data_IF_128547187174
#
_entry.id   IF_128547187174
#
_cell.length_a   1.000
_cell.length_b   1.000
_cell.length_c   1.000
_cell.angle_alpha   90.00
_cell.angle_beta   90.00
_cell.angle_gamma   90.00
#
_symmetry.space_group_name_H-M   'P 1'
#
loop_
_entity.id
_entity.type
_entity.pdbx_description
1 polymer ?
2 branched ?
3 non-polymer ?
4 non-polymer ?
5 non-polymer ?
6 water ?
#
# COMPACT_ATOMS: atom_id res chain seq x y z
N UNK A 2 -21.35 1.93 4.52
CA UNK A 2 -20.09 2.43 4.00
C UNK A 2 -19.12 1.28 3.80
N UNK A 3 -18.06 1.49 3.02
CA UNK A 3 -17.16 0.40 2.64
C UNK A 3 -16.22 0.13 3.81
N UNK A 4 -16.20 -1.09 4.36
CA UNK A 4 -15.34 -1.35 5.52
C UNK A 4 -13.87 -1.31 5.13
N UNK A 5 -13.05 -0.88 6.09
CA UNK A 5 -11.60 -0.88 5.95
C UNK A 5 -11.03 -1.57 7.18
N UNK A 6 -9.88 -2.21 7.02
CA UNK A 6 -9.30 -2.96 8.13
C UNK A 6 -8.87 -2.03 9.27
N UNK A 7 -9.08 -2.50 10.50
CA UNK A 7 -8.83 -1.63 11.65
C UNK A 7 -7.35 -1.32 11.79
N UNK A 8 -7.06 -0.05 12.07
CA UNK A 8 -5.70 0.45 12.19
C UNK A 8 -5.29 0.47 13.66
N UNK A 9 -4.10 -0.08 13.95
CA UNK A 9 -3.46 0.13 15.24
C UNK A 9 -2.31 1.11 15.06
N UNK A 10 -2.22 2.08 15.96
CA UNK A 10 -1.25 3.15 15.77
C UNK A 10 -1.79 4.17 14.78
N UNK A 11 -0.89 4.77 13.97
CA UNK A 11 0.56 4.61 13.98
C UNK A 11 1.19 5.14 15.25
N UNK A 12 2.33 4.58 15.60
CA UNK A 12 3.20 5.08 16.64
C UNK A 12 4.35 5.82 15.98
N UNK A 13 4.85 6.86 16.65
CA UNK A 13 5.97 7.64 16.17
C UNK A 13 5.62 9.12 16.03
N UNK A 14 6.15 9.74 14.97
CA UNK A 14 6.20 11.18 14.84
C UNK A 14 5.58 11.63 13.53
N UNK A 15 5.45 12.95 13.38
CA UNK A 15 4.60 13.50 12.34
C UNK A 15 5.40 13.95 11.10
N UNK A 16 6.70 13.70 11.07
CA UNK A 16 7.54 14.08 9.95
C UNK A 16 7.32 13.20 8.73
N UNK A 17 8.01 13.57 7.64
CA UNK A 17 8.01 12.74 6.46
C UNK A 17 6.70 12.76 5.72
N UNK A 18 6.52 11.70 4.92
CA UNK A 18 5.37 11.49 4.06
C UNK A 18 4.56 10.31 4.56
N UNK A 19 3.24 10.40 4.47
CA UNK A 19 2.40 9.23 4.73
C UNK A 19 2.68 8.11 3.74
N UNK A 20 2.60 6.87 4.22
CA UNK A 20 2.70 5.71 3.34
C UNK A 20 1.75 4.65 3.85
N UNK A 21 1.36 3.75 2.95
CA UNK A 21 0.43 2.68 3.31
C UNK A 21 0.59 1.47 2.40
N UNK A 22 0.51 0.27 2.99
CA UNK A 22 0.67 -0.95 2.20
C UNK A 22 -0.13 -2.08 2.83
N UNK A 23 -1.26 -2.41 2.22
CA UNK A 23 -2.06 -3.57 2.63
C UNK A 23 -2.33 -4.37 1.36
N UNK A 24 -1.52 -5.38 1.08
CA UNK A 24 -1.71 -6.21 -0.12
C UNK A 24 -2.77 -7.26 0.15
N UNK A 25 -3.32 -7.82 -0.93
CA UNK A 25 -4.43 -8.75 -0.71
C UNK A 25 -3.93 -10.12 -0.24
N UNK A 26 -2.73 -10.54 -0.63
CA UNK A 26 -2.14 -11.78 -0.15
C UNK A 26 -1.22 -11.50 1.04
N UNK A 27 -0.66 -12.58 1.61
CA UNK A 27 0.10 -12.45 2.85
C UNK A 27 1.47 -11.80 2.59
N UNK A 28 1.85 -10.88 3.48
CA UNK A 28 3.21 -10.36 3.50
C UNK A 28 4.14 -11.47 4.00
N UNK A 29 5.04 -11.92 3.13
CA UNK A 29 5.91 -13.02 3.49
C UNK A 29 7.38 -12.63 3.52
N UNK A 30 7.71 -11.38 3.25
CA UNK A 30 9.11 -10.98 3.14
C UNK A 30 9.25 -9.56 3.64
N UNK A 31 10.16 -9.33 4.59
CA UNK A 31 10.45 -8.00 5.11
C UNK A 31 11.95 -7.77 5.01
N UNK A 32 12.35 -6.57 4.64
CA UNK A 32 13.76 -6.15 4.67
C UNK A 32 13.87 -4.94 5.57
N UNK A 33 14.74 -5.04 6.57
CA UNK A 33 15.12 -3.86 7.36
C UNK A 33 16.45 -3.39 6.81
N UNK A 34 16.49 -2.18 6.25
CA UNK A 34 17.72 -1.63 5.70
C UNK A 34 18.40 -0.76 6.76
N UNK A 35 19.69 -0.96 6.95
CA UNK A 35 20.46 -0.21 7.94
C UNK A 35 21.35 0.82 7.27
N UNK A 36 21.64 1.90 8.00
CA UNK A 36 22.62 2.89 7.58
C UNK A 36 23.69 3.07 8.64
N UNK A 37 24.72 3.84 8.29
CA UNK A 37 25.71 4.24 9.27
C UNK A 37 26.68 3.16 9.74
N UNK A 38 26.75 2.01 9.06
CA UNK A 38 27.69 1.00 9.49
C UNK A 38 27.37 0.34 10.80
N UNK A 39 26.19 0.60 11.36
CA UNK A 39 25.70 -0.09 12.53
C UNK A 39 24.27 -0.50 12.26
N UNK A 40 23.57 -1.03 13.25
CA UNK A 40 22.20 -1.48 13.03
C UNK A 40 21.22 -0.33 13.26
N UNK A 41 21.33 0.66 12.40
CA UNK A 41 20.48 1.84 12.44
C UNK A 41 19.44 1.71 11.36
N UNK A 42 18.18 1.41 11.66
CA UNK A 42 17.17 1.28 10.60
C UNK A 42 17.00 2.59 9.86
N UNK A 43 17.06 2.52 8.54
CA UNK A 43 16.76 3.67 7.70
C UNK A 43 15.61 3.40 6.73
N UNK A 44 15.32 2.15 6.38
CA UNK A 44 14.19 1.88 5.50
C UNK A 44 13.59 0.52 5.84
N UNK A 45 12.33 0.33 5.42
CA UNK A 45 11.63 -0.95 5.57
C UNK A 45 11.05 -1.33 4.23
N UNK A 46 11.14 -2.61 3.89
CA UNK A 46 10.53 -3.16 2.70
C UNK A 46 9.57 -4.24 3.13
N UNK A 47 8.35 -4.20 2.61
CA UNK A 47 7.35 -5.24 2.83
C UNK A 47 6.95 -5.80 1.49
N UNK A 48 6.92 -7.13 1.35
CA UNK A 48 6.59 -7.75 0.08
C UNK A 48 5.67 -8.94 0.27
N UNK A 49 4.84 -9.17 -0.74
CA UNK A 49 3.85 -10.25 -0.76
C UNK A 49 3.91 -10.92 -2.12
N UNK A 50 4.24 -12.20 -2.15
CA UNK A 50 4.30 -12.91 -3.42
C UNK A 50 2.93 -13.44 -3.79
N UNK A 51 2.52 -13.21 -5.03
CA UNK A 51 1.26 -13.69 -5.56
C UNK A 51 1.48 -15.00 -6.32
N UNK A 52 0.41 -15.79 -6.43
CA UNK A 52 0.51 -17.09 -7.09
C UNK A 52 0.92 -16.96 -8.55
N UNK A 53 0.58 -15.85 -9.20
CA UNK A 53 0.99 -15.63 -10.58
C UNK A 53 2.48 -15.32 -10.72
N UNK A 54 3.23 -15.27 -9.63
CA UNK A 54 4.64 -14.92 -9.69
C UNK A 54 4.92 -13.44 -9.57
N UNK A 55 3.89 -12.60 -9.58
CA UNK A 55 4.10 -11.19 -9.31
C UNK A 55 4.26 -10.99 -7.81
N UNK A 56 4.88 -9.87 -7.45
CA UNK A 56 5.25 -9.59 -6.08
C UNK A 56 4.84 -8.17 -5.75
N UNK A 57 3.85 -8.04 -4.86
CA UNK A 57 3.51 -6.71 -4.35
C UNK A 57 4.61 -6.27 -3.40
N UNK A 58 4.98 -4.99 -3.45
CA UNK A 58 6.11 -4.56 -2.63
C UNK A 58 6.05 -3.05 -2.41
N UNK A 59 6.58 -2.64 -1.26
CA UNK A 59 6.77 -1.23 -0.94
C UNK A 59 8.07 -1.09 -0.17
N UNK A 60 8.81 -0.02 -0.44
CA UNK A 60 9.95 0.36 0.40
C UNK A 60 9.69 1.77 0.90
N UNK A 61 9.81 1.94 2.22
CA UNK A 61 9.55 3.22 2.87
C UNK A 61 10.77 3.61 3.69
N UNK A 62 11.05 4.89 3.77
CA UNK A 62 12.34 5.33 4.25
C UNK A 62 13.40 5.25 3.15
N UNK A 63 14.64 5.54 3.55
CA UNK A 63 15.72 5.62 2.59
C UNK A 63 15.60 6.71 1.55
N UNK A 64 14.81 7.77 1.84
CA UNK A 64 14.55 8.78 0.83
C UNK A 64 15.67 9.78 0.63
N UNK A 65 16.63 9.84 1.57
CA UNK A 65 17.76 10.73 1.45
C UNK A 65 18.94 10.03 0.80
N UNK A 66 20.13 10.62 0.93
CA UNK A 66 21.30 10.09 0.22
C UNK A 66 22.00 8.95 0.94
N UNK A 67 21.54 8.59 2.14
CA UNK A 67 22.26 7.64 2.99
C UNK A 67 22.56 6.36 2.25
N UNK A 68 23.79 5.88 2.40
CA UNK A 68 24.14 4.54 1.91
C UNK A 68 23.49 3.47 2.78
N UNK A 69 22.95 2.42 2.15
CA UNK A 69 22.57 1.24 2.93
C UNK A 69 23.84 0.48 3.24
N UNK A 70 24.06 0.17 4.52
CA UNK A 70 25.29 -0.48 4.95
C UNK A 70 25.05 -1.90 5.45
N UNK A 71 23.81 -2.34 5.51
CA UNK A 71 23.49 -3.66 6.04
C UNK A 71 21.99 -3.85 5.94
N UNK A 72 21.56 -5.11 6.07
CA UNK A 72 20.13 -5.42 6.14
C UNK A 72 19.88 -6.56 7.13
N UNK A 73 18.63 -6.64 7.58
CA UNK A 73 18.06 -7.87 8.16
C UNK A 73 16.95 -8.33 7.22
N UNK A 74 16.94 -9.63 6.91
CA UNK A 74 15.91 -10.24 6.08
C UNK A 74 14.99 -11.03 7.01
N UNK A 75 13.68 -10.87 6.84
CA UNK A 75 12.70 -11.58 7.65
C UNK A 75 11.76 -12.35 6.72
N UNK A 76 11.60 -13.65 6.96
CA UNK A 76 10.70 -14.45 6.14
C UNK A 76 9.56 -14.93 7.00
N UNK A 77 8.36 -14.83 6.47
CA UNK A 77 7.15 -15.30 7.12
C UNK A 77 6.67 -16.45 6.26
N UNK A 78 6.97 -17.66 6.70
CA UNK A 78 6.82 -18.84 5.89
C UNK A 78 5.45 -19.48 5.92
N UNK A 79 5.39 -20.71 5.42
CA UNK A 79 4.12 -21.42 5.37
C UNK A 79 3.56 -21.63 6.77
N UNK A 80 2.25 -21.42 6.91
CA UNK A 80 1.54 -21.54 8.19
C UNK A 80 2.04 -20.54 9.20
N UNK A 81 2.71 -19.47 8.75
CA UNK A 81 3.16 -18.40 9.62
C UNK A 81 2.51 -17.10 9.16
N UNK A 82 2.16 -16.23 10.12
CA UNK A 82 1.63 -14.92 9.75
C UNK A 82 1.97 -13.92 10.84
N UNK A 83 2.13 -12.66 10.42
CA UNK A 83 2.41 -11.57 11.36
C UNK A 83 1.25 -11.38 12.34
N UNK A 84 1.62 -11.17 13.62
CA UNK A 84 0.62 -10.94 14.67
C UNK A 84 0.85 -9.66 15.47
N UNK A 85 2.10 -9.19 15.58
CA UNK A 85 2.37 -7.98 16.36
C UNK A 85 3.67 -7.33 15.96
N UNK A 86 3.81 -6.05 16.31
CA UNK A 86 5.11 -5.39 16.21
C UNK A 86 5.37 -4.61 17.48
N UNK A 87 6.64 -4.36 17.73
CA UNK A 87 7.07 -3.51 18.83
C UNK A 87 8.38 -2.89 18.39
N UNK A 88 8.85 -1.90 19.13
CA UNK A 88 10.13 -1.30 18.80
C UNK A 88 10.30 0.00 19.56
N UNK A 89 11.18 0.87 19.04
CA UNK A 89 11.46 2.14 19.69
C UNK A 89 11.65 3.24 18.66
N UNK A 90 11.40 4.47 19.12
CA UNK A 90 11.66 5.68 18.37
C UNK A 90 12.68 6.51 19.12
N UNK A 91 13.64 7.07 18.40
CA UNK A 91 14.67 7.84 19.07
C UNK A 91 15.53 8.56 18.07
N UNK A 92 16.58 9.18 18.55
CA UNK A 92 17.32 10.08 17.69
C UNK A 92 18.38 9.34 16.88
N UNK A 93 18.31 9.52 15.56
CA UNK A 93 19.36 9.10 14.62
C UNK A 93 19.67 10.31 13.75
N UNK A 94 20.94 10.72 13.74
CA UNK A 94 21.42 11.87 12.97
C UNK A 94 20.44 13.06 13.05
N UNK A 95 20.07 13.41 14.28
CA UNK A 95 19.23 14.57 14.59
C UNK A 95 17.79 14.40 14.10
N UNK A 96 17.33 13.16 13.96
CA UNK A 96 15.96 12.87 13.59
C UNK A 96 15.36 11.88 14.56
N UNK A 97 14.14 12.15 15.01
CA UNK A 97 13.45 11.24 15.93
C UNK A 97 12.69 10.23 15.06
N UNK A 98 13.24 9.03 14.93
CA UNK A 98 12.79 8.08 13.92
C UNK A 98 12.89 6.67 14.51
N UNK A 99 12.43 5.69 13.75
CA UNK A 99 12.47 4.31 14.20
C UNK A 99 13.91 3.88 14.46
N UNK A 100 14.18 3.35 15.66
CA UNK A 100 15.51 2.89 16.03
C UNK A 100 15.59 1.38 16.21
N UNK A 101 14.49 0.72 16.56
CA UNK A 101 14.48 -0.75 16.61
C UNK A 101 13.08 -1.24 16.33
N UNK A 102 12.98 -2.47 15.86
CA UNK A 102 11.68 -3.06 15.59
C UNK A 102 11.77 -4.58 15.74
N UNK A 103 10.66 -5.16 16.19
CA UNK A 103 10.46 -6.59 16.28
C UNK A 103 9.20 -6.95 15.50
N UNK A 104 9.29 -8.01 14.67
CA UNK A 104 8.13 -8.51 13.95
C UNK A 104 7.75 -9.85 14.57
N UNK A 105 6.63 -9.88 15.26
CA UNK A 105 6.18 -11.12 15.88
C UNK A 105 5.16 -11.82 15.01
N UNK A 106 5.29 -13.14 14.90
CA UNK A 106 4.33 -13.95 14.20
C UNK A 106 3.67 -14.92 15.17
N UNK A 107 2.75 -15.73 14.62
CA UNK A 107 2.17 -16.82 15.41
C UNK A 107 3.19 -17.87 15.81
N UNK A 108 4.35 -17.92 15.16
CA UNK A 108 5.37 -18.92 15.50
C UNK A 108 6.52 -18.38 16.33
N UNK A 109 6.90 -17.10 16.18
CA UNK A 109 8.23 -16.67 16.58
C UNK A 109 8.24 -15.15 16.67
N UNK A 110 9.16 -14.58 17.45
CA UNK A 110 9.46 -13.16 17.36
C UNK A 110 10.70 -13.02 16.49
N UNK A 111 10.59 -12.19 15.48
CA UNK A 111 11.70 -11.92 14.57
C UNK A 111 12.23 -10.55 14.96
N UNK A 112 13.39 -10.54 15.61
CA UNK A 112 13.97 -9.30 16.09
C UNK A 112 14.34 -9.47 17.53
N UNK A 113 14.67 -8.37 18.25
CA UNK A 113 14.67 -6.96 17.85
C UNK A 113 15.80 -6.65 16.88
N UNK A 114 15.50 -5.84 15.88
CA UNK A 114 16.47 -5.39 14.90
C UNK A 114 16.70 -3.91 15.10
N UNK A 115 17.97 -3.51 15.09
CA UNK A 115 18.24 -2.10 15.30
C UNK A 115 18.97 -1.84 16.59
N UNK A 116 18.64 -0.73 17.23
CA UNK A 116 19.24 -0.33 18.50
C UNK A 116 18.13 -0.19 19.53
N UNK A 117 18.26 -0.88 20.66
CA UNK A 117 17.24 -0.79 21.71
C UNK A 117 17.52 0.44 22.58
N UNK A 118 17.35 1.60 21.97
CA UNK A 118 17.33 2.88 22.66
C UNK A 118 16.03 3.56 22.27
N UNK A 119 15.59 4.50 23.11
CA UNK A 119 14.48 5.37 22.73
C UNK A 119 13.15 5.02 23.35
N UNK A 120 12.11 5.66 22.81
CA UNK A 120 10.75 5.58 23.35
C UNK A 120 10.03 4.35 22.82
N UNK A 121 9.52 3.48 23.68
CA UNK A 121 8.94 2.22 23.23
C UNK A 121 7.53 2.36 22.67
N UNK A 122 7.19 1.41 21.80
CA UNK A 122 5.84 1.20 21.32
C UNK A 122 5.63 -0.30 21.10
N UNK A 123 4.39 -0.71 21.18
CA UNK A 123 4.03 -2.08 20.80
C UNK A 123 2.56 -2.12 20.43
N UNK A 124 2.27 -2.95 19.42
CA UNK A 124 0.90 -3.21 19.06
C UNK A 124 0.23 -4.07 20.13
N UNK A 125 -1.08 -4.19 20.04
CA UNK A 125 -1.84 -5.04 20.95
C UNK A 125 -1.79 -6.48 20.46
N UNK A 126 -1.27 -7.39 21.29
CA UNK A 126 -1.35 -8.79 20.93
C UNK A 126 -2.76 -9.28 21.23
N UNK A 127 -3.47 -9.67 20.18
CA UNK A 127 -4.84 -10.14 20.28
C UNK A 127 -4.85 -11.55 19.72
N UNK A 128 -5.31 -12.50 20.53
CA UNK A 128 -5.42 -13.90 20.12
C UNK A 128 -6.22 -13.98 18.83
N UNK A 129 -5.63 -14.57 17.79
CA UNK A 129 -6.33 -14.75 16.54
C UNK A 129 -6.22 -13.58 15.60
N UNK A 130 -5.51 -12.52 15.99
CA UNK A 130 -5.35 -11.36 15.12
C UNK A 130 -4.18 -11.55 14.18
N UNK A 131 -4.35 -11.03 12.97
CA UNK A 131 -3.32 -11.05 11.94
C UNK A 131 -3.08 -9.62 11.48
N UNK A 132 -1.82 -9.23 11.43
CA UNK A 132 -1.40 -7.99 10.77
C UNK A 132 -1.40 -8.27 9.27
N UNK A 133 -2.22 -7.54 8.52
CA UNK A 133 -2.37 -7.74 7.08
C UNK A 133 -1.79 -6.60 6.27
N UNK A 134 -1.18 -5.61 6.92
CA UNK A 134 -0.58 -4.49 6.20
C UNK A 134 0.00 -3.54 7.20
N UNK A 135 0.71 -2.53 6.65
CA UNK A 135 1.35 -1.51 7.47
C UNK A 135 1.06 -0.14 6.88
N UNK A 136 1.21 0.88 7.73
CA UNK A 136 1.09 2.27 7.32
C UNK A 136 1.95 3.11 8.24
N UNK A 137 2.21 4.34 7.83
CA UNK A 137 3.03 5.16 8.72
C UNK A 137 3.47 6.42 8.01
N UNK A 138 4.63 6.94 8.43
CA UNK A 138 5.24 8.05 7.72
C UNK A 138 6.73 7.81 7.53
N UNK A 139 7.30 8.40 6.47
CA UNK A 139 8.73 8.18 6.20
C UNK A 139 9.26 9.32 5.33
N UNK A 140 10.57 9.54 5.47
CA UNK A 140 11.28 10.50 4.64
C UNK A 140 12.68 9.95 4.37
N UNK A 141 13.71 10.56 4.95
CA UNK A 141 15.01 9.91 4.96
C UNK A 141 14.95 8.59 5.70
N UNK A 142 14.14 8.54 6.77
CA UNK A 142 14.11 7.41 7.68
C UNK A 142 12.65 7.04 7.93
N UNK A 143 12.36 6.22 8.93
CA UNK A 143 10.98 5.83 9.20
C UNK A 143 10.47 6.68 10.36
N UNK A 144 9.53 7.57 10.07
CA UNK A 144 9.05 8.51 11.09
C UNK A 144 7.93 7.95 11.96
N UNK A 145 7.15 7.00 11.44
CA UNK A 145 6.05 6.42 12.19
C UNK A 145 5.66 5.10 11.53
N UNK A 146 5.04 4.22 12.31
CA UNK A 146 4.55 2.96 11.77
C UNK A 146 3.34 2.48 12.56
N UNK A 147 2.38 1.91 11.86
CA UNK A 147 1.24 1.26 12.46
C UNK A 147 0.83 0.07 11.62
N UNK A 148 -0.26 -0.59 12.00
CA UNK A 148 -0.66 -1.84 11.35
C UNK A 148 -2.11 -1.81 10.91
N UNK A 149 -2.40 -2.57 9.84
CA UNK A 149 -3.75 -2.97 9.46
C UNK A 149 -4.00 -4.38 10.01
N UNK A 150 -5.21 -4.64 10.47
CA UNK A 150 -5.47 -5.86 11.22
C UNK A 150 -6.73 -6.57 10.73
N UNK A 151 -6.69 -7.90 10.78
CA UNK A 151 -7.81 -8.75 10.38
C UNK A 151 -7.81 -9.99 11.25
N UNK A 152 -8.97 -10.41 11.71
CA UNK A 152 -8.99 -11.53 12.63
C UNK A 152 -9.11 -12.83 11.87
N UNK A 153 -8.49 -13.87 12.44
CA UNK A 153 -8.72 -15.24 12.01
C UNK A 153 -10.13 -15.65 12.39
N UNK B 2 -1.13 12.46 17.74
CA UNK B 2 -1.71 11.70 16.64
C UNK B 2 -0.93 11.94 15.35
N UNK B 3 -0.50 10.84 14.75
CA UNK B 3 0.30 10.85 13.52
C UNK B 3 -0.65 11.15 12.37
N UNK B 4 -0.41 12.19 11.57
CA UNK B 4 -1.34 12.49 10.47
C UNK B 4 -1.31 11.42 9.40
N UNK B 5 -2.45 11.22 8.76
CA UNK B 5 -2.58 10.33 7.62
C UNK B 5 -3.24 11.10 6.49
N UNK B 6 -2.93 10.74 5.25
CA UNK B 6 -3.49 11.48 4.12
C UNK B 6 -5.00 11.30 4.04
N UNK B 7 -5.70 12.38 3.70
CA UNK B 7 -7.16 12.31 3.69
C UNK B 7 -7.68 11.37 2.61
N UNK B 8 -8.67 10.56 2.99
CA UNK B 8 -9.26 9.54 2.12
C UNK B 8 -10.51 10.11 1.47
N UNK B 9 -10.64 9.93 0.15
CA UNK B 9 -11.88 10.14 -0.56
C UNK B 9 -12.49 8.79 -0.90
N UNK B 10 -13.79 8.63 -0.68
CA UNK B 10 -14.37 7.29 -0.77
C UNK B 10 -14.01 6.41 0.44
N UNK B 11 -13.85 5.09 0.21
CA UNK B 11 -14.01 4.40 -1.07
C UNK B 11 -15.43 4.39 -1.58
N UNK B 12 -15.56 4.25 -2.89
CA UNK B 12 -16.84 4.02 -3.55
C UNK B 12 -16.91 2.55 -3.97
N UNK B 13 -18.13 1.99 -3.95
CA UNK B 13 -18.32 0.62 -4.33
C UNK B 13 -19.01 -0.17 -3.23
N UNK B 14 -18.62 -1.44 -3.10
CA UNK B 14 -19.33 -2.45 -2.32
C UNK B 14 -18.42 -3.07 -1.29
N UNK B 15 -19.01 -3.89 -0.41
CA UNK B 15 -18.34 -4.33 0.80
C UNK B 15 -17.71 -5.72 0.69
N UNK B 16 -17.75 -6.33 -0.50
CA UNK B 16 -17.19 -7.65 -0.71
C UNK B 16 -15.67 -7.65 -0.74
N UNK B 17 -15.10 -8.85 -0.86
CA UNK B 17 -13.66 -8.96 -1.02
C UNK B 17 -12.86 -8.62 0.24
N UNK B 18 -11.59 -8.28 -0.02
CA UNK B 18 -10.58 -8.00 0.99
C UNK B 18 -10.20 -6.53 0.88
N UNK B 19 -9.98 -5.89 2.02
CA UNK B 19 -9.41 -4.55 2.02
C UNK B 19 -8.03 -4.53 1.39
N UNK B 20 -7.70 -3.46 0.67
CA UNK B 20 -6.36 -3.26 0.15
C UNK B 20 -6.04 -1.77 0.23
N UNK B 21 -4.74 -1.47 0.23
CA UNK B 21 -4.29 -0.08 0.34
C UNK B 21 -2.88 0.06 -0.22
N UNK B 22 -2.65 1.15 -0.95
CA UNK B 22 -1.34 1.39 -1.55
C UNK B 22 -1.09 2.89 -1.65
N UNK B 23 -0.22 3.40 -0.81
CA UNK B 23 0.21 4.80 -0.86
C UNK B 23 1.72 4.77 -0.79
N UNK B 24 2.40 4.76 -1.93
CA UNK B 24 3.86 4.74 -1.95
C UNK B 24 4.42 6.14 -1.71
N UNK B 25 5.70 6.21 -1.34
CA UNK B 25 6.23 7.53 -1.01
C UNK B 25 6.51 8.37 -2.24
N UNK B 26 6.90 7.76 -3.35
CA UNK B 26 7.08 8.47 -4.61
C UNK B 26 5.83 8.39 -5.48
N UNK B 27 5.89 9.06 -6.63
CA UNK B 27 4.72 9.21 -7.48
C UNK B 27 4.36 7.89 -8.15
N UNK B 28 3.05 7.61 -8.20
CA UNK B 28 2.51 6.53 -9.02
C UNK B 28 2.61 6.96 -10.47
N UNK B 29 3.43 6.26 -11.25
CA UNK B 29 3.66 6.64 -12.62
C UNK B 29 3.19 5.58 -13.61
N UNK B 30 2.70 4.44 -13.14
CA UNK B 30 2.18 3.52 -14.14
C UNK B 30 1.06 2.71 -13.52
N UNK B 31 0.00 2.55 -14.30
CA UNK B 31 -1.20 1.82 -13.92
C UNK B 31 -1.46 0.78 -15.01
N UNK B 32 -1.94 -0.39 -14.60
CA UNK B 32 -2.42 -1.41 -15.53
C UNK B 32 -3.84 -1.74 -15.17
N UNK B 33 -4.74 -1.67 -16.16
CA UNK B 33 -6.09 -2.19 -16.02
C UNK B 33 -6.12 -3.53 -16.72
N UNK B 34 -6.34 -4.61 -15.97
CA UNK B 34 -6.40 -5.94 -16.56
C UNK B 34 -7.85 -6.27 -16.85
N UNK B 35 -8.10 -6.81 -18.04
CA UNK B 35 -9.44 -7.16 -18.45
C UNK B 35 -9.62 -8.67 -18.46
N UNK B 36 -10.86 -9.12 -18.28
CA UNK B 36 -11.21 -10.51 -18.49
C UNK B 36 -12.35 -10.67 -19.49
N UNK B 37 -12.67 -11.92 -19.78
CA UNK B 37 -13.84 -12.20 -20.60
C UNK B 37 -13.75 -11.82 -22.07
N UNK B 38 -12.56 -11.49 -22.57
CA UNK B 38 -12.46 -11.15 -23.98
C UNK B 38 -13.11 -9.84 -24.40
N UNK B 39 -13.56 -9.04 -23.44
CA UNK B 39 -14.05 -7.70 -23.70
C UNK B 39 -13.37 -6.78 -22.71
N UNK B 40 -13.81 -5.53 -22.62
CA UNK B 40 -13.15 -4.58 -21.72
C UNK B 40 -13.79 -4.62 -20.33
N UNK B 41 -13.68 -5.78 -19.72
CA UNK B 41 -14.24 -6.00 -18.40
C UNK B 41 -13.12 -5.93 -17.39
N UNK B 42 -13.01 -4.86 -16.60
CA UNK B 42 -11.92 -4.80 -15.61
C UNK B 42 -12.05 -5.91 -14.58
N UNK B 43 -10.93 -6.60 -14.35
CA UNK B 43 -10.87 -7.59 -13.29
C UNK B 43 -9.76 -7.30 -12.30
N UNK B 44 -8.72 -6.54 -12.68
CA UNK B 44 -7.66 -6.23 -11.74
C UNK B 44 -7.08 -4.87 -12.06
N UNK B 45 -6.46 -4.26 -11.03
CA UNK B 45 -5.76 -2.98 -11.16
C UNK B 45 -4.37 -3.14 -10.59
N UNK B 46 -3.39 -2.58 -11.30
CA UNK B 46 -2.01 -2.55 -10.82
C UNK B 46 -1.60 -1.10 -10.72
N UNK B 47 -1.00 -0.71 -9.60
CA UNK B 47 -0.46 0.63 -9.44
C UNK B 47 1.02 0.49 -9.12
N UNK B 48 1.89 1.28 -9.78
CA UNK B 48 3.32 1.14 -9.55
C UNK B 48 3.98 2.51 -9.49
N UNK B 49 5.05 2.58 -8.70
CA UNK B 49 5.83 3.78 -8.48
C UNK B 49 7.30 3.40 -8.59
N UNK B 50 8.01 4.02 -9.53
CA UNK B 50 9.42 3.72 -9.69
C UNK B 50 10.24 4.63 -8.79
N UNK B 51 11.16 4.03 -8.03
CA UNK B 51 12.06 4.72 -7.13
C UNK B 51 13.35 5.06 -7.87
N UNK B 52 14.03 6.13 -7.44
CA UNK B 52 15.27 6.55 -8.09
C UNK B 52 16.36 5.48 -8.01
N UNK B 53 16.30 4.60 -7.03
CA UNK B 53 17.26 3.53 -6.92
C UNK B 53 16.96 2.36 -7.85
N UNK B 54 15.94 2.49 -8.71
CA UNK B 54 15.58 1.41 -9.61
C UNK B 54 14.58 0.42 -9.06
N UNK B 55 14.28 0.49 -7.76
CA UNK B 55 13.23 -0.35 -7.22
C UNK B 55 11.88 0.23 -7.59
N UNK B 56 10.88 -0.65 -7.60
CA UNK B 56 9.55 -0.30 -8.07
C UNK B 56 8.54 -0.78 -7.05
N UNK B 57 7.90 0.17 -6.37
CA UNK B 57 6.79 -0.18 -5.48
C UNK B 57 5.60 -0.56 -6.35
N UNK B 58 4.87 -1.61 -5.97
CA UNK B 58 3.79 -2.05 -6.84
C UNK B 58 2.75 -2.81 -6.03
N UNK B 59 1.51 -2.74 -6.49
CA UNK B 59 0.45 -3.57 -5.94
C UNK B 59 -0.44 -3.97 -7.10
N UNK B 60 -0.95 -5.21 -7.06
CA UNK B 60 -2.04 -5.62 -7.95
C UNK B 60 -3.22 -6.07 -7.09
N UNK B 61 -4.40 -5.54 -7.41
CA UNK B 61 -5.60 -5.87 -6.64
C UNK B 61 -6.66 -6.35 -7.61
N UNK B 62 -7.50 -7.26 -7.16
CA UNK B 62 -8.36 -7.97 -8.08
C UNK B 62 -7.59 -9.11 -8.74
N UNK B 63 -8.28 -9.81 -9.63
CA UNK B 63 -7.75 -10.99 -10.28
C UNK B 63 -7.44 -12.15 -9.35
N UNK B 64 -8.14 -12.24 -8.23
CA UNK B 64 -7.84 -13.26 -7.24
C UNK B 64 -8.44 -14.62 -7.54
N UNK B 65 -9.40 -14.67 -8.47
CA UNK B 65 -9.96 -15.92 -8.91
C UNK B 65 -9.20 -16.52 -10.08
N UNK B 66 -9.81 -17.48 -10.76
CA UNK B 66 -9.10 -18.19 -11.83
C UNK B 66 -9.19 -17.50 -13.19
N UNK B 67 -9.89 -16.38 -13.27
CA UNK B 67 -10.15 -15.71 -14.55
C UNK B 67 -8.87 -15.48 -15.33
N UNK B 68 -8.89 -15.78 -16.63
CA UNK B 68 -7.77 -15.43 -17.50
C UNK B 68 -7.79 -13.93 -17.79
N UNK B 69 -6.62 -13.30 -17.75
CA UNK B 69 -6.52 -11.93 -18.27
C UNK B 69 -6.55 -12.01 -19.78
N UNK B 70 -7.45 -11.26 -20.41
CA UNK B 70 -7.59 -11.32 -21.87
C UNK B 70 -7.17 -10.03 -22.56
N UNK B 71 -6.79 -9.01 -21.81
CA UNK B 71 -6.39 -7.74 -22.38
C UNK B 71 -5.97 -6.84 -21.23
N UNK B 72 -5.31 -5.73 -21.59
CA UNK B 72 -4.96 -4.70 -20.63
C UNK B 72 -5.07 -3.32 -21.27
N UNK B 73 -5.22 -2.30 -20.41
CA UNK B 73 -4.89 -0.92 -20.75
C UNK B 73 -3.73 -0.49 -19.87
N UNK B 74 -2.75 0.17 -20.49
CA UNK B 74 -1.56 0.67 -19.81
C UNK B 74 -1.70 2.18 -19.70
N UNK B 75 -1.49 2.74 -18.51
CA UNK B 75 -1.59 4.18 -18.29
C UNK B 75 -0.28 4.68 -17.73
N UNK B 76 0.31 5.69 -18.36
CA UNK B 76 1.57 6.25 -17.87
C UNK B 76 1.31 7.67 -17.41
N UNK B 77 1.83 7.99 -16.24
CA UNK B 77 1.76 9.33 -15.68
C UNK B 77 3.19 9.83 -15.72
N UNK B 78 3.49 10.65 -16.73
CA UNK B 78 4.85 11.05 -17.06
C UNK B 78 5.40 12.24 -16.31
N UNK B 79 6.49 12.78 -16.83
CA UNK B 79 7.13 13.91 -16.17
C UNK B 79 6.19 15.12 -16.14
N UNK B 80 6.20 15.82 -15.00
CA UNK B 80 5.35 16.98 -14.76
C UNK B 80 3.87 16.63 -14.81
N UNK B 81 3.54 15.34 -14.67
CA UNK B 81 2.16 14.87 -14.67
C UNK B 81 1.88 14.16 -13.35
N UNK B 82 0.68 14.35 -12.82
CA UNK B 82 0.29 13.62 -11.61
C UNK B 82 -1.21 13.41 -11.59
N UNK B 83 -1.62 12.32 -10.94
CA UNK B 83 -3.04 12.00 -10.78
C UNK B 83 -3.76 13.05 -9.94
N UNK B 84 -4.98 13.42 -10.38
CA UNK B 84 -5.78 14.42 -9.68
C UNK B 84 -7.19 13.91 -9.37
N UNK B 85 -7.72 12.98 -10.17
CA UNK B 85 -9.07 12.47 -9.95
C UNK B 85 -9.31 11.12 -10.57
N UNK B 86 -10.35 10.44 -10.09
CA UNK B 86 -10.85 9.22 -10.74
C UNK B 86 -12.36 9.29 -10.79
N UNK B 87 -12.91 8.56 -11.76
CA UNK B 87 -14.35 8.37 -11.84
C UNK B 87 -14.54 7.01 -12.46
N UNK B 88 -15.78 6.53 -12.43
CA UNK B 88 -16.06 5.27 -13.10
C UNK B 88 -17.45 4.79 -12.75
N UNK B 89 -17.65 3.47 -12.86
CA UNK B 89 -18.94 2.86 -12.59
C UNK B 89 -18.76 1.49 -11.92
N UNK B 90 -19.78 1.12 -11.14
CA UNK B 90 -19.89 -0.21 -10.54
C UNK B 90 -21.14 -0.88 -11.09
N UNK B 91 -21.03 -2.15 -11.41
CA UNK B 91 -22.16 -2.87 -11.94
C UNK B 91 -21.85 -4.35 -12.02
N UNK B 92 -22.73 -5.09 -12.67
CA UNK B 92 -22.65 -6.55 -12.58
C UNK B 92 -21.71 -7.10 -13.63
N UNK B 93 -20.74 -7.91 -13.19
CA UNK B 93 -19.91 -8.73 -14.07
C UNK B 93 -19.93 -10.13 -13.48
N UNK B 94 -20.41 -11.10 -14.27
CA UNK B 94 -20.50 -12.49 -13.84
C UNK B 94 -21.09 -12.62 -12.43
N UNK B 95 -22.24 -11.96 -12.22
CA UNK B 95 -23.02 -12.02 -10.98
C UNK B 95 -22.31 -11.37 -9.80
N UNK B 96 -21.40 -10.43 -10.05
CA UNK B 96 -20.73 -9.68 -9.01
C UNK B 96 -20.89 -8.20 -9.29
N UNK B 97 -21.20 -7.43 -8.25
CA UNK B 97 -21.31 -5.98 -8.40
C UNK B 97 -19.92 -5.41 -8.13
N UNK B 98 -19.23 -5.04 -9.20
CA UNK B 98 -17.79 -4.74 -9.15
C UNK B 98 -17.48 -3.58 -10.10
N UNK B 99 -16.24 -3.13 -10.07
CA UNK B 99 -15.82 -2.06 -10.97
C UNK B 99 -16.02 -2.48 -12.42
N UNK B 100 -16.75 -1.65 -13.19
CA UNK B 100 -16.98 -1.91 -14.61
C UNK B 100 -16.29 -0.92 -15.53
N UNK B 101 -16.06 0.31 -15.09
CA UNK B 101 -15.27 1.25 -15.89
C UNK B 101 -14.55 2.20 -14.96
N UNK B 102 -13.45 2.77 -15.43
CA UNK B 102 -12.69 3.72 -14.62
C UNK B 102 -11.97 4.69 -15.54
N UNK B 103 -11.85 5.93 -15.06
CA UNK B 103 -11.05 6.98 -15.68
C UNK B 103 -10.04 7.50 -14.68
N UNK B 104 -8.78 7.66 -15.12
CA UNK B 104 -7.71 8.24 -14.31
C UNK B 104 -7.40 9.61 -14.87
N UNK B 105 -7.74 10.66 -14.13
CA UNK B 105 -7.48 12.02 -14.60
C UNK B 105 -6.22 12.56 -13.96
N UNK B 106 -5.42 13.27 -14.77
CA UNK B 106 -4.24 13.93 -14.25
C UNK B 106 -4.38 15.44 -14.44
N UNK B 107 -3.35 16.15 -14.00
CA UNK B 107 -3.28 17.58 -14.28
C UNK B 107 -3.18 17.88 -15.77
N UNK B 108 -2.76 16.91 -16.59
CA UNK B 108 -2.67 17.13 -18.01
C UNK B 108 -3.87 16.63 -18.80
N UNK B 109 -4.36 15.41 -18.53
CA UNK B 109 -5.30 14.73 -19.43
C UNK B 109 -6.22 13.82 -18.60
N UNK B 110 -7.30 13.36 -19.22
CA UNK B 110 -8.07 12.25 -18.68
C UNK B 110 -7.66 10.98 -19.40
N UNK B 111 -7.22 9.99 -18.63
CA UNK B 111 -6.84 8.69 -19.18
C UNK B 111 -8.04 7.76 -19.01
N UNK B 112 -8.72 7.46 -20.11
CA UNK B 112 -9.89 6.61 -20.06
C UNK B 112 -11.03 7.27 -20.78
N UNK B 113 -12.27 6.80 -20.56
CA UNK B 113 -12.68 5.70 -19.68
C UNK B 113 -12.28 4.34 -20.19
N UNK B 114 -11.89 3.46 -19.27
CA UNK B 114 -11.55 2.08 -19.60
C UNK B 114 -12.59 1.16 -19.02
N UNK B 115 -13.04 0.20 -19.81
CA UNK B 115 -14.04 -0.73 -19.35
C UNK B 115 -15.35 -0.54 -20.11
N UNK B 116 -16.44 -0.78 -19.40
CA UNK B 116 -17.79 -0.69 -19.94
C UNK B 116 -18.53 0.41 -19.17
N UNK B 117 -18.98 1.44 -19.86
CA UNK B 117 -19.64 2.54 -19.17
C UNK B 117 -21.11 2.20 -18.95
N UNK B 118 -21.31 1.22 -18.07
CA UNK B 118 -22.61 0.81 -17.58
C UNK B 118 -22.51 0.81 -16.05
N UNK B 119 -23.62 1.07 -15.39
CA UNK B 119 -23.70 0.86 -13.95
C UNK B 119 -23.77 2.16 -13.15
N UNK B 120 -23.54 2.00 -11.85
CA UNK B 120 -23.70 3.08 -10.89
C UNK B 120 -22.45 3.96 -10.86
N UNK B 121 -22.60 5.27 -11.08
CA UNK B 121 -21.44 6.14 -11.21
C UNK B 121 -20.83 6.53 -9.87
N UNK B 122 -19.56 6.90 -9.96
CA UNK B 122 -18.81 7.48 -8.86
C UNK B 122 -17.77 8.41 -9.47
N UNK B 123 -17.37 9.41 -8.71
CA UNK B 123 -16.28 10.29 -9.11
C UNK B 123 -15.73 10.96 -7.87
N UNK B 124 -14.40 11.07 -7.82
CA UNK B 124 -13.76 11.81 -6.75
C UNK B 124 -14.03 13.31 -6.93
N UNK B 125 -13.68 14.06 -5.89
CA UNK B 125 -13.85 15.50 -5.93
C UNK B 125 -12.70 16.12 -6.69
N UNK B 126 -13.02 16.90 -7.72
CA UNK B 126 -12.03 17.62 -8.51
C UNK B 126 -11.65 18.87 -7.74
N UNK B 127 -10.46 18.87 -7.12
CA UNK B 127 -10.00 19.95 -6.29
C UNK B 127 -8.74 20.53 -6.91
N UNK B 128 -8.80 21.81 -7.29
CA UNK B 128 -7.66 22.55 -7.80
C UNK B 128 -6.45 22.40 -6.89
N UNK B 129 -5.38 21.80 -7.40
CA UNK B 129 -4.15 21.66 -6.65
C UNK B 129 -4.02 20.38 -5.87
N UNK B 130 -5.03 19.52 -5.94
CA UNK B 130 -5.01 18.24 -5.26
C UNK B 130 -4.32 17.17 -6.09
N UNK B 131 -3.58 16.32 -5.40
CA UNK B 131 -2.91 15.19 -6.00
C UNK B 131 -3.38 13.92 -5.31
N UNK B 132 -3.78 12.94 -6.10
CA UNK B 132 -3.99 11.58 -5.62
C UNK B 132 -2.62 10.94 -5.46
N UNK B 133 -2.31 10.52 -4.23
CA UNK B 133 -1.01 9.97 -3.88
C UNK B 133 -1.09 8.49 -3.54
N UNK B 134 -2.28 7.90 -3.62
CA UNK B 134 -2.40 6.48 -3.35
C UNK B 134 -3.83 6.07 -3.56
N UNK B 135 -4.07 4.75 -3.45
CA UNK B 135 -5.41 4.21 -3.60
C UNK B 135 -5.66 3.20 -2.49
N UNK B 136 -6.95 2.95 -2.26
CA UNK B 136 -7.38 1.93 -1.31
C UNK B 136 -8.73 1.41 -1.78
N UNK B 137 -9.15 0.28 -1.22
CA UNK B 137 -10.45 -0.21 -1.60
C UNK B 137 -10.64 -1.63 -1.13
N UNK B 138 -11.45 -2.38 -1.87
CA UNK B 138 -11.60 -3.80 -1.61
C UNK B 138 -11.52 -4.59 -2.91
N UNK B 139 -11.05 -5.84 -2.82
CA UNK B 139 -10.97 -6.67 -4.02
C UNK B 139 -11.01 -8.15 -3.65
N UNK B 140 -11.44 -8.95 -4.62
CA UNK B 140 -11.42 -10.40 -4.50
C UNK B 140 -11.10 -11.00 -5.86
N UNK B 141 -12.06 -11.64 -6.49
CA UNK B 141 -11.90 -11.97 -7.91
C UNK B 141 -11.76 -10.71 -8.74
N UNK B 142 -12.46 -9.64 -8.35
CA UNK B 142 -12.55 -8.42 -9.15
C UNK B 142 -12.33 -7.23 -8.23
N UNK B 143 -12.62 -6.01 -8.66
CA UNK B 143 -12.42 -4.84 -7.81
C UNK B 143 -13.77 -4.46 -7.21
N UNK B 144 -13.89 -4.63 -5.89
CA UNK B 144 -15.18 -4.41 -5.21
C UNK B 144 -15.41 -2.95 -4.82
N UNK B 145 -14.34 -2.20 -4.58
CA UNK B 145 -14.43 -0.81 -4.17
C UNK B 145 -13.08 -0.13 -4.42
N UNK B 146 -13.12 1.19 -4.56
CA UNK B 146 -11.89 1.96 -4.74
C UNK B 146 -12.09 3.37 -4.19
N UNK B 147 -11.06 3.90 -3.55
CA UNK B 147 -11.00 5.28 -3.12
C UNK B 147 -9.57 5.77 -3.26
N UNK B 148 -9.35 7.02 -2.82
CA UNK B 148 -8.05 7.68 -3.01
C UNK B 148 -7.49 8.24 -1.70
N UNK B 149 -6.17 8.29 -1.63
CA UNK B 149 -5.43 9.11 -0.68
C UNK B 149 -5.03 10.41 -1.38
N UNK B 150 -5.06 11.51 -0.65
CA UNK B 150 -4.96 12.83 -1.25
C UNK B 150 -3.96 13.71 -0.51
N UNK B 151 -3.28 14.58 -1.28
CA UNK B 151 -2.29 15.50 -0.73
C UNK B 151 -2.25 16.74 -1.62
N UNK B 152 -2.21 17.90 -0.99
CA UNK B 152 -2.30 19.11 -1.79
C UNK B 152 -0.93 19.55 -2.26
N UNK B 153 -0.89 20.12 -3.46
CA UNK B 153 0.31 20.75 -4.02
C UNK B 153 0.61 22.01 -3.23
X LIG C 1 27.68 13.20 9.14
X LIG C 1 26.53 12.64 8.34
X LIG C 1 25.38 13.65 8.28
X LIG C 1 24.99 14.13 9.68
X LIG C 1 26.19 14.44 10.57
X LIG C 1 25.85 14.42 12.03
X LIG C 1 27.25 11.04 6.61
X LIG C 1 27.67 10.86 5.19
X LIG C 1 26.96 12.29 6.98
X LIG C 1 28.70 12.27 9.21
X LIG C 1 24.27 13.01 7.66
X LIG C 1 24.21 15.33 9.58
X LIG C 1 27.24 13.46 10.43
X LIG C 1 24.84 15.37 12.34
X LIG C 1 27.18 10.09 7.39
X LIG C 2 22.76 15.19 9.76
X LIG C 2 22.11 16.58 9.82
X LIG C 2 20.58 16.46 9.86
X LIG C 2 20.10 15.58 8.72
X LIG C 2 20.81 14.24 8.80
X LIG C 2 20.44 13.28 7.68
X LIG C 2 23.49 18.29 10.91
X LIG C 2 23.86 18.94 12.20
X LIG C 2 22.58 17.31 10.98
X LIG C 2 19.99 17.75 9.77
X LIG C 2 18.70 15.38 8.85
X LIG C 2 22.22 14.45 8.70
X LIG C 2 20.90 13.81 6.44
X LIG C 2 24.00 18.62 9.84
X LIG C 3 18.00 15.63 7.61
X LIG C 3 16.54 15.19 7.82
X LIG C 3 15.69 15.47 6.60
X LIG C 3 15.86 16.95 6.13
X LIG C 3 17.37 17.32 6.04
X LIG C 3 17.58 18.83 5.80
X LIG C 3 15.93 15.89 8.99
X LIG C 3 14.34 15.31 6.92
X LIG C 3 15.30 17.09 4.86
X LIG C 3 18.05 16.99 7.27
X LIG C 3 16.81 19.56 6.75
X LIG C 4 13.62 14.41 6.09
X LIG C 4 12.21 15.00 5.99
X LIG C 4 11.51 14.98 7.35
X LIG C 4 11.56 13.56 8.02
X LIG C 4 13.01 13.06 8.00
X LIG C 4 13.16 11.65 8.53
X LIG C 4 11.47 14.22 5.06
X LIG C 4 10.15 15.45 7.28
X LIG C 4 11.08 13.59 9.39
X LIG C 4 13.54 13.09 6.63
X LIG C 4 12.44 10.72 7.70
X LIG C 5 10.77 15.08 4.15
X LIG C 5 10.53 14.32 2.85
X LIG C 5 9.72 15.18 1.88
X LIG C 5 8.49 15.77 2.55
X LIG C 5 8.81 16.38 3.91
X LIG C 5 7.56 16.74 4.67
X LIG C 5 12.02 12.71 1.71
X LIG C 5 13.39 12.49 1.13
X LIG C 5 11.80 13.92 2.24
X LIG C 5 9.35 14.37 0.77
X LIG C 5 8.02 16.87 1.77
X LIG C 5 9.53 15.44 4.71
X LIG C 5 7.87 17.30 5.94
X LIG C 5 11.17 11.83 1.69
X LIG C 6 6.93 16.46 0.95
X LIG C 6 6.21 17.72 0.53
X LIG C 6 5.10 17.43 -0.45
X LIG C 6 5.63 16.62 -1.64
X LIG C 6 6.36 15.41 -1.07
X LIG C 6 7.00 14.50 -2.08
X LIG C 6 5.64 18.36 1.63
X LIG C 6 4.58 18.69 -0.94
X LIG C 6 6.56 17.40 -2.39
X LIG C 6 7.40 15.82 -0.18
X LIG C 6 7.44 13.28 -1.44
X LIG C 7 17.65 20.08 7.80
X LIG C 7 16.74 20.77 8.84
X LIG C 7 16.04 21.90 8.14
X LIG C 7 17.07 22.91 7.62
X LIG C 7 18.11 22.25 6.71
X LIG C 7 19.32 23.13 6.47
X LIG C 7 17.52 21.43 9.85
X LIG C 7 15.10 22.54 8.99
X LIG C 7 16.40 23.89 6.87
X LIG C 7 18.63 21.02 7.30
X LIG C 7 20.36 22.32 5.93
X LIG C 8 17.71 20.59 11.00
X LIG C 8 19.14 20.75 11.49
X LIG C 8 19.38 19.94 12.75
X LIG C 8 18.33 20.26 13.81
X LIG C 8 16.93 20.11 13.23
X LIG C 8 15.84 20.52 14.20
X LIG C 8 20.70 21.20 9.63
X LIG C 8 21.64 20.59 8.62
X LIG C 8 20.08 20.35 10.45
X LIG C 8 20.68 20.22 13.25
X LIG C 8 18.46 19.36 14.91
X LIG C 8 16.79 20.93 12.06
X LIG C 8 14.55 20.48 13.63
X LIG C 8 20.50 22.41 9.68
X LIG D 1 -19.07 -18.96 -17.32
X LIG D 1 -17.92 -18.39 -16.51
X LIG D 1 -18.28 -18.39 -15.02
X LIG D 1 -19.63 -17.73 -14.76
X LIG D 1 -20.70 -18.14 -15.78
X LIG D 1 -21.84 -17.15 -15.84
X LIG D 1 -15.73 -18.78 -17.58
X LIG D 1 -14.53 -19.67 -17.65
X LIG D 1 -16.70 -19.15 -16.74
X LIG D 1 -18.75 -18.86 -18.67
X LIG D 1 -17.27 -17.69 -14.33
X LIG D 1 -20.09 -18.09 -13.45
X LIG D 1 -20.19 -18.20 -17.11
X LIG D 1 -22.61 -17.12 -14.65
X LIG D 1 -15.81 -17.75 -18.24
X LIG D 2 -19.98 -17.06 -12.42
X LIG D 2 -20.73 -17.51 -11.14
X LIG D 2 -20.44 -16.54 -9.99
X LIG D 2 -18.94 -16.31 -9.82
X LIG D 2 -18.39 -15.82 -11.15
X LIG D 2 -16.89 -15.62 -11.12
X LIG D 2 -22.79 -18.74 -11.65
X LIG D 2 -24.26 -18.62 -11.89
X LIG D 2 -22.16 -17.58 -11.38
X LIG D 2 -20.97 -17.05 -8.76
X LIG D 2 -18.75 -15.33 -8.82
X LIG D 2 -18.63 -16.83 -12.14
X LIG D 2 -16.25 -16.85 -10.86
X LIG D 2 -22.19 -19.80 -11.70
X LIG D 3 -17.78 -15.77 -7.85
X LIG D 3 -17.45 -14.55 -6.94
X LIG D 3 -16.48 -14.93 -5.81
X LIG D 3 -16.97 -16.20 -5.08
X LIG D 3 -17.34 -17.31 -6.10
X LIG D 3 -18.03 -18.53 -5.42
X LIG D 3 -18.68 -13.96 -6.36
X LIG D 3 -16.46 -13.90 -4.87
X LIG D 3 -15.96 -16.65 -4.21
X LIG D 3 -18.28 -16.82 -7.06
X LIG D 3 -19.08 -18.05 -4.60
X LIG D 4 -15.16 -13.37 -4.59
X LIG D 4 -15.21 -13.01 -3.12
X LIG D 4 -16.19 -11.85 -2.88
X LIG D 4 -15.93 -10.64 -3.85
X LIG D 4 -15.84 -11.15 -5.29
X LIG D 4 -15.46 -10.07 -6.28
X LIG D 4 -13.91 -12.58 -2.75
X LIG D 4 -16.20 -11.40 -1.51
X LIG D 4 -16.99 -9.68 -3.77
X LIG D 4 -14.86 -12.21 -5.36
X LIG D 4 -14.17 -9.56 -5.97
X LIG D 5 -13.53 -13.24 -1.53
X LIG D 5 -12.00 -13.33 -1.45
X LIG D 5 -11.58 -13.93 -0.10
X LIG D 5 -12.29 -13.23 1.07
X LIG D 5 -13.79 -13.06 0.80
X LIG D 5 -14.45 -12.17 1.82
X LIG D 5 -10.40 -13.78 -3.26
X LIG D 5 -9.98 -14.72 -4.34
X LIG D 5 -11.47 -14.13 -2.55
X LIG D 5 -10.17 -13.83 0.01
X LIG D 5 -12.21 -14.07 2.21
X LIG D 5 -14.01 -12.46 -0.48
X LIG D 5 -15.86 -12.06 1.56
X LIG D 5 -9.78 -12.74 -3.02
X LIG D 6 -11.11 -13.70 3.03
X LIG D 6 -11.39 -14.25 4.44
X LIG D 6 -10.21 -13.95 5.40
X LIG D 6 -8.90 -14.43 4.80
X LIG D 6 -8.80 -13.81 3.42
X LIG D 6 -7.54 -14.11 2.67
X LIG D 6 -12.55 -13.68 4.98
X LIG D 6 -10.41 -14.66 6.63
X LIG D 6 -8.91 -15.85 4.64
X LIG D 6 -9.89 -14.24 2.59
X LIG D 6 -7.46 -13.25 1.53
X LIG D 7 -20.37 -18.29 -5.22
X LIG D 7 -21.43 -17.62 -4.36
X LIG D 7 -21.35 -18.23 -3.01
X LIG D 7 -21.67 -19.74 -3.10
X LIG D 7 -20.77 -20.46 -4.15
X LIG D 7 -21.29 -21.83 -4.53
X LIG D 7 -22.76 -17.94 -4.80
X LIG D 7 -22.25 -17.58 -2.10
X LIG D 7 -21.41 -20.34 -1.85
X LIG D 7 -20.68 -19.69 -5.38
X LIG D 7 -20.48 -22.33 -5.61
X LIG D 8 -23.24 -16.88 -5.66
X LIG D 8 -23.96 -17.50 -6.86
X LIG D 8 -24.52 -16.40 -7.76
X LIG D 8 -25.40 -15.45 -6.95
X LIG D 8 -24.65 -14.90 -5.74
X LIG D 8 -25.53 -14.07 -4.84
X LIG D 8 -23.06 -19.70 -7.54
X LIG D 8 -22.07 -20.41 -8.41
X LIG D 8 -23.07 -18.36 -7.63
X LIG D 8 -25.29 -16.99 -8.80
X LIG D 8 -25.80 -14.35 -7.77
X LIG D 8 -24.14 -15.99 -4.95
X LIG D 8 -24.85 -13.63 -3.67
X LIG D 8 -23.83 -20.32 -6.80
X LIG E 1 0.55 -19.57 4.08
X LIG E 1 0.57 -20.83 4.81
X LIG E 1 -0.57 -19.58 3.13
X LIG E 1 0.38 -18.46 5.02
X LIG E 1 1.80 -19.41 3.34
X LIG F 1 3.60 6.69 20.26
X LIG F 1 2.94 7.22 19.07
X LIG F 1 3.80 5.25 20.24
X LIG F 1 2.74 6.98 21.42
X LIG F 1 4.91 7.34 20.36
X LIG G 1 11.87 19.03 3.46
X LIG G 1 12.02 18.28 2.25
X LIG G 1 12.77 18.39 4.51
X LIG G 1 12.61 18.98 5.81
X LIG H 1 19.68 19.77 3.30
X LIG H 1 19.06 19.31 2.31
X LIG H 1 19.58 21.00 3.58
X LIG H 1 20.53 18.88 4.17
X LIG H 1 20.28 17.49 4.21
X LIG H 1 21.05 16.64 5.02
X LIG H 1 22.09 17.22 5.78
X LIG H 1 22.34 18.59 5.74
X LIG H 1 21.56 19.42 4.93
X LIG I 1 7.44 13.86 -11.85
X LIG I 1 6.01 13.71 -12.08
X LIG I 1 8.18 12.79 -12.52
X LIG I 1 7.88 15.15 -12.41
X LIG I 1 7.70 13.81 -10.41
X LIG J 1 -20.87 4.51 -4.05
X LIG J 1 -20.25 4.48 -5.39
X LIG J 1 -22.14 3.80 -4.16
X LIG J 1 -21.03 5.92 -3.66
X LIG J 1 -20.07 3.88 -3.01
X LIG K 1 -16.04 -16.18 -0.28
X LIG K 1 -17.03 -15.91 -1.28
X LIG K 1 -15.03 -17.16 -0.84
X LIG K 1 -13.83 -17.13 -0.07
X LIG L 1 -16.89 -21.67 -6.04
X LIG L 1 -17.80 -22.21 -5.34
X LIG L 1 -15.74 -21.59 -5.53
X LIG L 1 -17.21 -21.12 -7.40
X LIG L 1 -16.44 -20.10 -7.97
X LIG L 1 -16.75 -19.59 -9.24
X LIG L 1 -17.85 -20.13 -9.93
X LIG L 1 -18.61 -21.15 -9.38
X LIG L 1 -18.29 -21.66 -8.11
#
# INVERSE_FOLDING_TARGET
MAVPMDTISGPWGNNGGNFWSFRPVNKINQIVISYGGGGNNPIALTFSSTKADGSKDTITVGGGGPDSITGTEMVNIGTDEYLTGISGTFGIYLDNNVLRSITFTTNLKAHGPYGQKVGTPFSSANVVGNEIVGFLGRSGYYVDAIGTYNRHK
MAVPMDTISGPWGNNGGNFWSFRPVNKINQIVISYGGGGNNPIALTFSSTKADGSKDTITVGGGGPDSITGTEMVNIGTDEYLTGISGTFGIYLDNNVLRSITFTTNLKAHGPYGQKVGTPFSSANVVGNEIVGFLGRSGYYVDAIGTYNRHK
NAG C1 C2 C3 C4 C5 C6 C7 C8 N2 O1 O3 O4 O5 O6 O7
NAG C1 C2 C3 C4 C5 C6 C7 C8 N2 O3 O4 O5 O6 O7
BMA C1 C2 C3 C4 C5 C6 O2 O3 O4 O5 O6
MAN C1 C2 C3 C4 C5 C6 O2 O3 O4 O5 O6
NAG C1 C2 C3 C4 C5 C6 C7 C8 N2 O3 O4 O5 O6 O7
GAL C1 C2 C3 C4 C5 C6 O2 O3 O4 O5 O6
MAN C1 C2 C3 C4 C5 C6 O2 O3 O4 O5 O6
NAG C1 C2 C3 C4 C5 C6 C7 C8 N2 O3 O4 O5 O6 O7
NAG C1 C2 C3 C4 C5 C6 C7 C8 N2 O1 O3 O4 O5 O6 O7
NAG C1 C2 C3 C4 C5 C6 C7 C8 N2 O3 O4 O5 O6 O7
BMA C1 C2 C3 C4 C5 C6 O2 O3 O4 O5 O6
MAN C1 C2 C3 C4 C5 C6 O2 O3 O4 O5 O6
NAG C1 C2 C3 C4 C5 C6 C7 C8 N2 O3 O4 O5 O6 O7
GAL C1 C2 C3 C4 C5 C6 O2 O3 O4 O5 O6
MAN C1 C2 C3 C4 C5 C6 O2 O3 O4 O5 O6
NAG C1 C2 C3 C4 C5 C6 C7 C8 N2 O3 O4 O5 O6 O7
SO4 S O1 O2 O3 O4
SO4 S O1 O2 O3 O4
EDO C1 O1 C2 O2
BEZ C O1 O2 C1 C2 C3 C4 C5 C6
SO4 S O1 O2 O3 O4
SO4 S O1 O2 O3 O4
EDO C1 O1 C2 O2
BEZ C O1 O2 C1 C2 C3 C4 C5 C6
#
